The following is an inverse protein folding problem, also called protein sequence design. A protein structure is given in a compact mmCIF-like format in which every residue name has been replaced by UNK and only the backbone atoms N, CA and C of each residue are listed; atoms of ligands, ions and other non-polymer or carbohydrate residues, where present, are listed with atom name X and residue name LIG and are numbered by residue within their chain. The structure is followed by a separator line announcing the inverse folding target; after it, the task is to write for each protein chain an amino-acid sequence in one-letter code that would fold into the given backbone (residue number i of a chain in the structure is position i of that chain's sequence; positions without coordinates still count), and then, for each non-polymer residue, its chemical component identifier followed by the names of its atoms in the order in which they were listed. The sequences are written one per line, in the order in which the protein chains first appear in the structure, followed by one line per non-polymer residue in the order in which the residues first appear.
data_IF_544737619391
#
_entry.id   IF_544737619391
#
_cell.length_a   1.000
_cell.length_b   1.000
_cell.length_c   1.000
_cell.angle_alpha   90.00
_cell.angle_beta   90.00
_cell.angle_gamma   90.00
#
_symmetry.space_group_name_H-M   'P 1'
#
loop_
_entity.id
_entity.type
_entity.pdbx_description
1 polymer ?
#
# COMPACT_ATOMS: atom_id res chain seq x y z
N UNK A 1 -7.60 40.69 -44.57
CA UNK A 1 -7.36 39.72 -43.48
C UNK A 1 -5.94 39.38 -42.95
N UNK A 2 -5.00 40.37 -42.60
CA UNK A 2 -3.45 40.00 -42.22
C UNK A 2 -3.80 39.99 -40.63
N UNK A 3 -4.96 40.59 -40.23
CA UNK A 3 -4.77 41.10 -39.01
C UNK A 3 -5.53 39.75 -37.89
N UNK A 4 -6.24 39.15 -38.21
CA UNK A 4 -6.76 38.01 -37.91
C UNK A 4 -5.28 36.94 -37.35
N UNK A 5 -4.98 36.42 -38.47
CA UNK A 5 -3.78 35.54 -38.22
C UNK A 5 -2.44 36.13 -37.29
N UNK A 6 -2.25 37.70 -36.49
CA UNK A 6 -1.34 38.16 -35.99
C UNK A 6 -2.16 38.25 -34.09
N UNK A 7 -3.54 38.32 -34.32
CA UNK A 7 -4.32 38.31 -33.69
C UNK A 7 -4.41 36.68 -32.10
N UNK A 8 -4.26 35.35 -33.33
CA UNK A 8 -4.07 33.70 -33.35
C UNK A 8 -2.89 34.05 -32.66
N UNK A 9 -1.91 34.27 -33.07
CA UNK A 9 -0.36 33.75 -32.79
C UNK A 9 -0.05 34.77 -31.62
N UNK A 10 -0.51 36.05 -31.22
CA UNK A 10 -1.01 36.79 -29.90
C UNK A 10 -1.70 36.20 -28.66
N UNK A 11 -2.71 35.53 -29.15
CA UNK A 11 -3.37 34.71 -27.74
C UNK A 11 -2.64 33.55 -27.39
N UNK A 12 -2.55 32.70 -29.15
CA UNK A 12 -1.39 31.26 -28.39
C UNK A 12 -0.33 31.13 -27.75
N UNK A 13 0.64 32.60 -27.48
CA UNK A 13 1.30 33.22 -26.76
C UNK A 13 0.78 32.91 -25.68
N UNK A 14 -0.05 33.47 -25.21
CA UNK A 14 -0.32 34.42 -23.75
C UNK A 14 -0.91 33.50 -23.37
N UNK A 15 -1.70 31.99 -23.74
CA UNK A 15 -2.63 31.18 -23.45
C UNK A 15 -1.52 29.80 -23.31
N UNK A 16 -0.27 29.90 -23.73
CA UNK A 16 1.19 29.07 -23.81
C UNK A 16 1.85 29.26 -22.26
N UNK A 17 2.35 30.24 -22.43
CA UNK A 17 2.40 31.15 -20.79
C UNK A 17 1.64 31.05 -19.71
N UNK A 18 0.24 31.10 -19.73
CA UNK A 18 -0.51 30.65 -18.77
C UNK A 18 -0.47 29.46 -18.51
N UNK A 19 -0.16 28.82 -19.53
CA UNK A 19 -0.24 27.53 -19.36
C UNK A 19 1.46 26.94 -18.23
N UNK A 20 2.25 27.44 -18.90
CA UNK A 20 3.73 27.54 -18.23
C UNK A 20 3.51 27.99 -16.99
N UNK A 21 3.00 29.21 -16.76
CA UNK A 21 2.66 29.38 -15.12
C UNK A 21 2.30 28.58 -14.34
N UNK A 22 1.32 28.16 -14.61
CA UNK A 22 -0.01 27.25 -13.95
C UNK A 22 0.90 25.94 -13.68
N UNK A 23 1.75 25.49 -14.64
CA UNK A 23 2.39 24.05 -14.36
C UNK A 23 3.57 24.07 -13.31
N UNK A 24 4.24 25.54 -13.14
CA UNK A 24 5.35 25.88 -12.29
C UNK A 24 4.47 26.12 -10.74
N UNK A 25 3.53 26.58 -10.68
CA UNK A 25 2.73 26.74 -9.58
C UNK A 25 2.46 25.45 -8.70
N UNK A 26 1.79 24.79 -9.72
CA UNK A 26 1.85 23.28 -9.44
C UNK A 26 3.14 21.98 -8.91
N UNK A 27 3.89 22.76 -9.85
CA UNK A 27 5.02 22.01 -9.49
C UNK A 27 5.96 22.15 -7.92
N UNK A 28 5.76 23.49 -7.89
CA UNK A 28 5.99 24.19 -6.79
C UNK A 28 5.11 23.86 -5.65
N UNK A 29 4.03 23.61 -5.66
CA UNK A 29 3.03 23.08 -4.68
C UNK A 29 3.03 22.06 -4.07
N UNK A 30 3.52 21.02 -5.21
CA UNK A 30 3.75 19.65 -4.90
C UNK A 30 5.30 19.99 -4.14
N UNK A 31 5.84 20.19 -4.52
CA UNK A 31 7.77 20.66 -3.90
C UNK A 31 7.01 20.91 -2.60
N UNK A 32 6.43 21.69 -2.31
CA UNK A 32 6.32 22.51 -0.75
C UNK A 32 5.53 21.51 -0.09
N UNK A 33 4.36 20.52 -0.64
CA UNK A 33 3.86 19.49 0.00
C UNK A 33 4.65 18.30 0.67
N UNK A 34 5.28 18.01 -0.20
CA UNK A 34 6.10 16.77 -0.37
C UNK A 34 7.77 17.34 0.40
N UNK A 35 8.06 18.16 0.32
CA UNK A 35 9.28 18.93 1.18
C UNK A 35 9.43 19.44 2.46
N UNK A 36 8.19 20.70 2.44
CA UNK A 36 7.60 20.97 3.59
C UNK A 36 6.95 20.49 4.72
N UNK A 37 7.00 19.09 5.46
CA UNK A 37 6.80 19.09 6.42
C UNK A 37 5.28 18.41 6.72
N UNK A 38 4.24 18.39 6.05
CA UNK A 38 2.83 17.75 5.79
C UNK A 38 3.15 15.93 6.60
N UNK A 39 2.54 15.57 7.27
CA UNK A 39 2.97 14.27 7.53
C UNK A 39 2.93 13.13 6.82
N UNK A 40 2.27 13.16 5.39
CA UNK A 40 2.18 12.48 4.06
C UNK A 40 3.94 12.64 3.40
N UNK A 41 5.09 13.41 3.69
CA UNK A 41 6.31 13.55 3.24
C UNK A 41 6.59 12.69 4.06
N UNK A 42 6.80 12.77 5.07
CA UNK A 42 7.42 12.07 6.48
C UNK A 42 7.32 10.83 6.69
N UNK A 43 5.87 10.05 6.30
CA UNK A 43 5.33 9.29 6.41
C UNK A 43 5.91 8.11 5.21
N UNK A 44 5.92 8.74 3.73
CA UNK A 44 6.57 8.26 2.70
C UNK A 44 8.26 8.30 2.79
N UNK A 45 8.88 9.20 3.66
CA UNK A 45 10.30 9.27 3.61
C UNK A 45 10.92 7.66 4.68
N UNK A 46 9.83 7.80 5.66
CA UNK A 46 10.84 7.07 6.79
C UNK A 46 10.02 5.66 6.11
N UNK A 47 9.26 5.34 5.47
CA UNK A 47 8.41 3.84 4.82
C UNK A 47 9.72 3.63 4.09
N UNK A 48 10.40 4.28 3.43
CA UNK A 48 11.93 3.86 2.56
C UNK A 48 12.99 3.93 3.39
N UNK A 49 13.36 4.63 4.43
CA UNK A 49 14.28 4.67 4.89
C UNK A 49 14.57 3.80 6.06
N UNK A 50 13.43 2.79 7.04
CA UNK A 50 13.29 2.17 7.75
C UNK A 50 13.35 0.92 7.05
N UNK A 51 13.85 0.49 6.01
CA UNK A 51 14.38 -0.96 5.11
C UNK A 51 15.23 -1.55 5.64
N UNK A 52 16.62 -1.10 6.82
CA UNK A 52 17.70 -1.32 6.87
C UNK A 52 18.10 -1.85 8.21
N UNK A 53 17.02 -1.38 9.03
CA UNK A 53 17.38 -2.45 10.45
C UNK A 53 15.40 -2.60 11.23
N UNK A 54 15.71 -4.37 11.60
CA UNK A 54 14.36 -4.08 12.44
C UNK A 54 14.44 -3.73 13.69
N UNK A 55 13.19 -2.88 13.35
CA UNK A 55 12.23 -2.47 14.54
C UNK A 55 11.05 -2.53 13.83
N UNK A 56 10.18 -3.64 14.72
CA UNK A 56 9.06 -3.39 13.98
C UNK A 56 7.65 -2.80 14.61
N UNK A 57 7.78 -1.42 14.27
CA UNK A 57 6.82 -0.52 14.58
C UNK A 57 5.57 -0.48 14.02
N UNK A 58 5.46 -1.53 13.53
CA UNK A 58 3.95 -1.49 12.26
C UNK A 58 2.82 -2.41 13.04
N UNK A 59 1.64 -1.83 13.04
CA UNK A 59 0.35 -2.43 13.53
C UNK A 59 0.28 -4.01 12.86
N UNK A 60 0.89 -4.26 11.53
CA UNK A 60 0.75 -5.70 10.80
C UNK A 60 1.65 -5.84 9.90
N UNK A 61 2.75 -6.90 10.16
CA UNK A 61 3.72 -6.92 9.31
C UNK A 61 3.87 -8.70 8.68
N UNK A 62 4.88 -8.52 7.71
CA UNK A 62 5.32 -9.91 7.38
C UNK A 62 6.11 -10.95 8.04
N UNK A 63 5.90 -11.90 8.41
CA UNK A 63 7.31 -12.99 9.06
C UNK A 63 7.31 -14.34 7.87
N UNK A 64 8.21 -14.92 8.07
CA UNK A 64 8.83 -16.41 7.31
C UNK A 64 8.37 -17.41 8.61
N UNK A 65 7.83 -18.11 8.12
CA UNK A 65 7.85 -19.49 9.20
C UNK A 65 8.02 -20.47 8.33
N UNK A 66 8.46 -22.01 8.36
CA UNK A 66 8.43 -23.05 7.64
C UNK A 66 7.47 -23.40 6.34
N UNK A 67 6.55 -22.94 6.74
CA UNK A 67 5.24 -23.19 5.93
C UNK A 67 5.08 -22.38 4.81
N UNK A 68 5.87 -21.10 4.60
CA UNK A 68 5.75 -19.82 4.06
C UNK A 68 6.04 -18.46 4.62
N UNK A 69 4.77 -17.37 4.17
CA UNK A 69 4.80 -16.15 4.94
C UNK A 69 3.85 -16.17 5.63
N UNK A 70 3.79 -15.32 6.71
CA UNK A 70 2.73 -15.09 7.34
C UNK A 70 2.31 -13.66 7.41
N UNK A 71 1.23 -12.57 7.70
CA UNK A 71 0.54 -11.84 8.23
C UNK A 71 0.23 -11.84 10.02
N UNK A 72 1.14 -11.48 10.65
CA UNK A 72 1.12 -11.44 11.99
C UNK A 72 0.78 -9.49 12.50
N UNK A 73 0.30 -9.62 13.68
CA UNK A 73 -0.26 -8.27 14.20
C UNK A 73 0.62 -8.17 15.44
N UNK A 74 1.28 -6.82 16.06
CA UNK A 74 1.95 -6.06 16.92
C UNK A 74 1.49 -6.22 17.80
N UNK A 75 -0.11 -5.98 18.26
CA UNK A 75 -0.90 -5.66 18.75
C UNK A 75 -2.19 -6.49 18.93
N UNK A 76 -3.09 -6.57 19.90
CA UNK A 76 -4.29 -7.16 19.93
C UNK A 76 -4.80 -6.12 19.24
N UNK A 77 -5.63 -6.55 18.86
CA UNK A 77 -6.96 -6.62 17.71
C UNK A 77 -8.23 -7.31 18.46
N UNK A 78 -9.41 -6.52 18.59
CA UNK A 78 -10.91 -6.81 19.42
C UNK A 78 -11.53 -6.88 18.50
N UNK A 79 -12.74 -8.00 18.23
CA UNK A 79 -13.74 -8.26 17.43
C UNK A 79 -14.07 -7.62 15.93
N UNK A 80 -12.92 -8.32 15.31
CA UNK A 80 -12.70 -8.17 13.42
C UNK A 80 -13.35 -8.54 13.40
N UNK A 81 -14.59 -8.29 12.36
CA UNK A 81 -14.84 -8.89 11.44
C UNK A 81 -14.98 -8.95 10.22
N UNK A 82 -13.91 -7.58 9.60
CA UNK A 82 -13.71 -7.73 8.49
C UNK A 82 -11.64 -7.08 7.95
N UNK A 83 -11.20 -7.73 7.63
CA UNK A 83 -9.77 -7.21 6.87
C UNK A 83 -9.51 -6.74 5.51
N UNK A 84 -9.04 -5.76 5.55
CA UNK A 84 -8.95 -5.16 3.96
C UNK A 84 -7.43 -5.15 4.07
N UNK A 85 -6.90 -5.84 2.87
CA UNK A 85 -5.20 -5.62 2.96
C UNK A 85 -4.94 -5.94 1.13
N UNK A 86 -3.67 -5.84 0.80
CA UNK A 86 -2.47 -5.46 -0.57
C UNK A 86 -1.77 -5.59 -0.35
N UNK A 87 -0.92 -6.89 -1.30
CA UNK A 87 0.29 -7.38 -1.24
C UNK A 87 1.21 -6.48 -2.34
N UNK A 88 2.34 -5.75 -2.16
CA UNK A 88 2.56 -4.97 -3.50
C UNK A 88 4.40 -5.81 -3.74
N UNK A 89 4.43 -6.52 -5.11
CA UNK A 89 5.48 -7.22 -4.99
C UNK A 89 6.26 -6.88 -6.23
N UNK A 90 7.36 -7.50 -6.78
CA UNK A 90 7.76 -7.69 -8.22
C UNK A 90 6.87 -8.80 -9.09
N UNK A 91 6.08 -8.93 -9.84
CA UNK A 91 5.93 -9.75 -10.82
C UNK A 91 6.57 -11.13 -11.48
N UNK A 92 7.76 -10.29 -12.04
CA UNK A 92 8.36 -10.63 -12.95
C UNK A 92 9.16 -11.53 -11.76
N UNK A 93 9.54 -11.42 -10.83
CA UNK A 93 10.47 -12.12 -9.82
C UNK A 93 9.55 -13.36 -9.08
N UNK A 94 8.71 -13.07 -8.47
CA UNK A 94 7.41 -13.63 -7.69
C UNK A 94 6.59 -13.77 -8.21
N UNK A 95 5.57 -14.60 -7.86
CA UNK A 95 3.78 -14.71 -7.57
C UNK A 95 3.63 -15.49 -6.11
N UNK A 96 2.59 -14.75 -5.81
CA UNK A 96 2.10 -14.94 -4.31
C UNK A 96 0.62 -15.52 -4.92
N UNK A 97 0.77 -17.40 -3.83
CA UNK A 97 -0.41 -18.17 -4.23
C UNK A 97 -0.80 -18.70 -2.78
N UNK A 98 -2.20 -19.61 -2.96
CA UNK A 98 -2.73 -19.89 -1.34
C UNK A 98 -2.71 -19.13 -0.34
N UNK A 99 -3.42 -18.23 -0.72
CA UNK A 99 -4.03 -17.80 1.05
C UNK A 99 -4.52 -18.53 1.67
N UNK A 100 -4.63 -18.80 2.74
CA UNK A 100 -5.13 -19.42 4.05
C UNK A 100 -4.94 -18.63 5.58
N UNK A 101 -6.14 -18.66 5.95
CA UNK A 101 -6.48 -18.21 7.20
C UNK A 101 -7.75 -18.96 8.03
N UNK A 102 -7.74 -19.22 9.21
CA UNK A 102 -9.01 -19.63 10.05
C UNK A 102 -9.49 -18.89 10.17
N UNK A 103 -11.44 -20.25 10.09
CA UNK A 103 -12.50 -19.35 10.40
C UNK A 103 -12.76 -18.05 9.99
N UNK A 104 -12.24 -17.49 8.67
CA UNK A 104 -12.62 -16.89 7.68
C UNK A 104 -12.96 -17.19 6.13
N UNK A 105 -13.40 -16.26 5.37
CA UNK A 105 -13.36 -16.34 3.59
C UNK A 105 -12.49 -15.49 3.28
N UNK A 106 -11.60 -15.91 2.24
CA UNK A 106 -10.96 -14.72 1.87
C UNK A 106 -11.48 -14.45 0.58
N UNK A 107 -11.19 -13.33 0.07
CA UNK A 107 -12.49 -12.63 -1.06
C UNK A 107 -11.13 -12.06 -1.92
N UNK A 108 -10.01 -12.71 -2.66
CA UNK A 108 -9.66 -11.84 -3.78
C UNK A 108 -10.36 -10.82 -4.71
N UNK A 109 -10.51 -9.36 -4.14
CA UNK A 109 -10.17 -8.43 -4.94
C UNK A 109 -9.83 -7.56 -6.32
N UNK A 110 -8.83 -8.15 -6.04
CA UNK A 110 -7.56 -7.73 -7.65
C UNK A 110 -6.35 -8.43 -7.51
N UNK A 111 -6.17 -9.00 -8.74
CA UNK A 111 -4.87 -9.55 -9.01
C UNK A 111 -3.84 -9.35 -10.08
N UNK A 112 -3.89 -8.37 -10.16
CA UNK A 112 -3.04 -7.72 -10.90
C UNK A 112 -1.66 -8.20 -10.58
N UNK A 113 -0.94 -7.95 -11.87
CA UNK A 113 0.85 -8.28 -11.94
C UNK A 113 0.92 -7.62 -10.96
N UNK A 114 2.02 -7.74 -9.58
CA UNK A 114 2.90 -7.09 -8.68
C UNK A 114 1.55 -6.50 -7.55
N UNK A 115 0.18 -6.52 -7.62
CA UNK A 115 -0.77 -6.06 -6.73
C UNK A 115 -1.31 -7.39 -6.53
N UNK A 116 -1.81 -7.99 -5.20
CA UNK A 116 -2.35 -8.59 -4.96
C UNK A 116 -3.58 -8.28 -3.92
N UNK A 117 -4.98 -7.60 -3.79
CA UNK A 117 -5.62 -7.35 -2.71
C UNK A 117 -6.34 -7.96 -2.50
N UNK A 118 -7.04 -8.24 -1.11
CA UNK A 118 -7.86 -9.15 -0.46
C UNK A 118 -8.76 -8.73 0.69
N UNK A 119 -9.77 -9.36 0.87
CA UNK A 119 -10.60 -9.05 2.07
C UNK A 119 -10.74 -10.17 2.75
N UNK A 120 -10.78 -10.30 4.11
CA UNK A 120 -10.54 -11.63 4.87
C UNK A 120 -12.29 -11.43 5.86
N UNK A 121 -12.79 -12.09 5.40
CA UNK A 121 -13.83 -12.05 6.47
C UNK A 121 -14.49 -12.69 6.99
N UNK A 122 -14.35 -12.58 8.54
CA UNK A 122 -14.40 -13.14 9.88
C UNK A 122 -15.71 -14.28 9.72
N UNK A 123 -16.06 -15.12 10.02
CA UNK A 123 -17.31 -15.70 10.00
C UNK A 123 -18.08 -15.55 11.41
N UNK A 124 -17.17 -15.52 12.40
CA UNK A 124 -17.79 -14.26 13.75
C UNK A 124 -16.61 -13.65 13.83
N UNK A 125 -17.21 -12.62 14.72
CA UNK A 125 -16.17 -11.42 15.31
C UNK A 125 -14.74 -12.24 16.53
N UNK A 126 -13.77 -11.64 15.71
CA UNK A 126 -12.54 -12.34 16.10
C UNK A 126 -11.99 -11.49 16.93
N UNK A 127 -11.06 -12.16 18.10
CA UNK A 127 -9.77 -11.22 18.52
C UNK A 127 -8.93 -12.11 18.11
N UNK A 128 -7.80 -11.38 17.56
CA UNK A 128 -6.37 -11.51 17.68
C UNK A 128 -5.11 -11.04 18.17
N UNK A 129 -5.07 -11.90 19.01
CA UNK A 129 -3.57 -11.81 19.71
C UNK A 129 -2.36 -11.29 19.65
N UNK A 130 -1.39 -10.48 19.87
CA UNK A 130 -0.12 -10.25 19.78
C UNK A 130 0.85 -11.09 18.95
N UNK A 131 1.57 -11.23 17.77
CA UNK A 131 1.83 -12.57 16.96
C UNK A 131 0.73 -13.11 16.69
N UNK A 132 -0.51 -13.21 16.49
CA UNK A 132 -1.48 -14.26 16.05
C UNK A 132 -1.82 -13.40 14.37
N UNK A 133 -1.45 -14.96 14.12
CA UNK A 133 -1.40 -15.37 12.72
C UNK A 133 -3.05 -14.77 12.19
N UNK A 134 -2.86 -13.77 11.20
CA UNK A 134 -4.25 -13.41 9.95
C UNK A 134 -4.07 -14.57 9.25
N UNK A 135 -3.39 -14.73 8.48
CA UNK A 135 -2.96 -14.91 7.10
C UNK A 135 -1.99 -15.71 6.70
N UNK A 136 -1.63 -16.66 6.60
CA UNK A 136 -1.02 -17.16 5.72
C UNK A 136 -0.93 -17.50 3.92
N UNK A 137 0.20 -17.55 3.19
CA UNK A 137 0.22 -17.55 2.04
C UNK A 137 1.64 -18.00 1.59
N UNK A 138 1.51 -19.03 0.55
CA UNK A 138 2.66 -19.14 -0.29
C UNK A 138 3.45 -18.42 -1.22
N UNK A 139 4.72 -18.69 -2.04
CA UNK A 139 5.50 -17.64 -3.04
C UNK A 139 5.99 -18.53 -3.97
N UNK A 140 6.12 -17.98 -4.99
CA UNK A 140 7.27 -18.81 -6.13
C UNK A 140 8.16 -17.57 -6.62
N UNK A 141 9.49 -18.31 -6.15
CA UNK A 141 10.49 -17.23 -7.10
C UNK A 141 10.69 -17.77 -8.59
N UNK A 142 10.17 -16.82 -9.49
CA UNK A 142 10.97 -16.67 -10.70
C UNK A 142 12.21 -16.71 -10.91
N UNK A 143 12.81 -16.39 -9.90
CA UNK A 143 14.13 -16.04 -10.09
C UNK A 143 15.11 -15.72 -8.85
N UNK A 144 16.39 -15.78 -8.70
CA UNK A 144 17.00 -15.37 -7.59
C UNK A 144 17.25 -14.61 -7.28
N UNK A 145 16.86 -13.22 -7.62
CA UNK A 145 16.82 -12.07 -7.04
C UNK A 145 16.28 -11.60 -5.70
N UNK A 146 17.03 -10.80 -4.67
CA UNK A 146 16.47 -10.27 -3.69
C UNK A 146 15.50 -9.63 -4.28
N UNK A 147 14.15 -10.26 -3.61
CA UNK A 147 12.60 -9.28 -3.32
C UNK A 147 11.94 -8.67 -2.17
N UNK A 148 11.24 -7.98 -2.28
CA UNK A 148 10.12 -7.38 -1.28
C UNK A 148 8.76 -7.35 -1.79
N UNK A 149 8.25 -8.16 -0.26
CA UNK A 149 6.60 -8.22 -0.49
C UNK A 149 6.28 -6.74 0.43
N UNK A 150 5.32 -6.13 0.32
CA UNK A 150 4.90 -5.01 1.32
C UNK A 150 3.19 -5.12 1.13
N UNK A 151 3.31 -5.16 2.50
CA UNK A 151 1.74 -4.76 2.98
C UNK A 151 1.24 -3.23 2.71
N UNK A 152 0.10 -2.96 2.16
CA UNK A 152 -0.46 -1.82 1.81
C UNK A 152 -1.77 -1.59 2.13
N UNK A 153 -2.38 -0.56 2.10
CA UNK A 153 -3.85 -0.27 2.44
C UNK A 153 -5.06 -1.32 3.48
N UNK A 154 -4.18 -1.50 4.19
CA UNK A 154 -4.51 -2.52 5.53
C UNK A 154 -4.97 -1.65 6.39
N UNK A 155 -6.84 -2.50 6.81
CA UNK A 155 -7.67 -2.00 7.48
C UNK A 155 -8.41 -3.15 8.39
N UNK A 156 -9.16 -2.47 9.27
CA UNK A 156 -10.08 -3.77 9.60
C UNK A 156 -11.43 -2.85 10.25
N UNK A 157 -12.26 -3.62 9.69
CA UNK A 157 -13.81 -3.67 10.19
C UNK A 157 -14.16 -4.06 11.43
N UNK A 158 -14.78 -3.58 12.74
CA UNK A 158 -15.58 -4.45 13.74
C UNK A 158 -16.50 -4.81 13.63
N UNK A 159 -17.26 -5.37 14.55
CA UNK A 159 -18.78 -5.70 14.50
C UNK A 159 -19.66 -4.67 14.93
N UNK A 160 -19.13 -3.39 15.21
CA UNK A 160 -19.93 -2.65 15.02
C UNK A 160 -20.14 -1.55 13.65
N UNK A 161 -18.99 -2.36 13.15
CA UNK A 161 -19.18 -1.34 11.30
C UNK A 161 -18.07 -0.12 11.70
N UNK A 162 -17.22 0.16 12.69
CA UNK A 162 -16.28 1.36 12.50
C UNK A 162 -14.89 0.84 12.38
N UNK A 163 -14.43 1.28 10.99
CA UNK A 163 -13.23 0.54 10.60
C UNK A 163 -12.08 1.78 11.16
N UNK A 164 -11.03 1.19 11.26
CA UNK A 164 -9.53 1.22 11.61
C UNK A 164 -8.40 0.61 10.67
N UNK A 165 -7.67 2.15 10.55
CA UNK A 165 -6.24 1.91 9.58
C UNK A 165 -5.36 1.38 10.10
N UNK A 166 -4.34 0.26 9.62
CA UNK A 166 -3.75 -0.29 9.83
C UNK A 166 -2.38 0.13 9.45
N UNK A 167 -1.34 0.70 10.32
CA UNK A 167 0.02 0.54 9.98
C UNK A 167 0.38 -0.42 9.37
N UNK A 168 1.57 -0.42 8.36
CA UNK A 168 1.99 -1.61 7.60
C UNK A 168 3.59 -2.29 7.51
N UNK A 169 4.17 -2.81 6.87
CA UNK A 169 5.55 -2.50 6.81
C UNK A 169 5.41 -4.68 5.80
N UNK A 170 7.21 -4.28 5.60
CA UNK A 170 6.98 -5.48 4.35
C UNK A 170 8.46 -6.08 4.66
N UNK A 171 8.67 -7.24 3.99
CA UNK A 171 10.05 -8.09 4.28
C UNK A 171 10.48 -8.36 2.77
N UNK A 172 12.27 -8.22 3.25
CA UNK A 172 13.21 -8.13 2.18
C UNK A 172 13.48 -9.53 2.17
N UNK A 173 13.74 -10.19 1.30
CA UNK A 173 13.84 -11.61 1.13
C UNK A 173 14.98 -12.45 0.08
#
# INVERSE_FOLDING_TARGET
MPDILKKYKQNRLISNAGVIAASLVIALGINFIVIDGTNIGQSLKTSVLNSQGVKIDSDIFLEKNDDGFQVVTSKNIGNIQTLTLSFAYNSENISIDNFKTENAEIVNLDNTPGINSIIINFKEATNIDVKGNILQFDFHRKNNKSENINIMNANFTDNTGETYLLSTSGLTF
#
